data_IF_537400693405
#
_entry.id   IF_537400693405
#
_cell.length_a   1.000
_cell.length_b   1.000
_cell.length_c   1.000
_cell.angle_alpha   90.00
_cell.angle_beta   90.00
_cell.angle_gamma   90.00
#
_symmetry.space_group_name_H-M   'P 1'
#
loop_
_entity.id
_entity.type
_entity.pdbx_description
1 polymer ?
#
# COMPACT_ATOMS: atom_id res chain seq x y z
N UNK A 1 -0.37 3.12 11.83
CA UNK A 1 -1.44 4.11 10.98
C UNK A 1 -1.69 3.54 9.97
N UNK A 2 -2.91 3.20 9.64
CA UNK A 2 -3.24 2.01 8.46
C UNK A 2 -3.81 2.54 7.34
N UNK A 3 -3.70 2.06 6.19
CA UNK A 3 -4.33 2.52 4.72
C UNK A 3 -5.78 3.25 5.09
N UNK A 4 -6.62 2.21 6.35
CA UNK A 4 -7.80 2.64 6.66
C UNK A 4 -8.06 4.06 6.70
N UNK A 5 -6.95 4.94 7.09
CA UNK A 5 -7.02 6.43 7.72
C UNK A 5 -7.37 7.76 6.38
N UNK A 6 -7.13 6.60 5.10
CA UNK A 6 -7.44 7.81 3.17
C UNK A 6 -9.07 6.86 3.31
N UNK A 7 -9.37 6.12 3.84
CA UNK A 7 -10.67 5.48 3.04
C UNK A 7 -10.34 4.80 1.96
N UNK A 8 -11.58 4.26 0.71
CA UNK A 8 -10.74 3.69 -0.16
C UNK A 8 -9.92 3.98 -1.67
N UNK A 9 -9.80 5.54 -1.18
CA UNK A 9 -9.06 6.26 -2.23
C UNK A 9 -8.04 7.30 -1.91
N UNK A 10 -7.03 7.37 -2.44
CA UNK A 10 -6.56 8.48 -1.80
C UNK A 10 -6.06 9.86 -2.60
N UNK A 11 -6.92 9.37 -4.33
CA UNK A 11 -6.92 10.92 -5.18
C UNK A 11 -6.82 11.80 -4.54
N UNK A 12 -7.81 12.66 -3.76
CA UNK A 12 -7.46 14.07 -3.37
C UNK A 12 -6.23 14.02 -2.75
N UNK A 13 -5.22 13.40 -2.02
CA UNK A 13 -4.34 13.29 -1.51
C UNK A 13 -3.17 13.66 -2.74
N UNK A 14 -3.04 13.50 -3.61
CA UNK A 14 -2.33 13.37 -4.31
C UNK A 14 -2.07 14.72 -5.18
N UNK A 15 -2.64 15.86 -4.43
CA UNK A 15 -3.02 17.18 -5.83
C UNK A 15 -1.81 17.72 -5.37
N UNK A 16 -1.16 18.13 -4.47
CA UNK A 16 -0.29 18.53 -4.06
C UNK A 16 0.88 17.88 -3.54
N UNK A 17 1.99 18.48 -3.42
CA UNK A 17 3.45 17.45 -2.98
C UNK A 17 3.87 17.58 -1.44
N UNK A 18 3.15 18.81 -0.71
CA UNK A 18 2.92 18.45 0.93
C UNK A 18 1.71 17.75 1.10
N UNK A 19 0.74 17.20 0.84
CA UNK A 19 -0.49 16.42 0.82
C UNK A 19 0.35 14.43 0.13
N UNK A 20 0.87 14.45 -0.70
CA UNK A 20 2.13 13.56 -1.11
C UNK A 20 3.02 13.21 0.32
N UNK A 21 3.61 14.38 0.33
CA UNK A 21 4.61 13.97 1.77
C UNK A 21 4.40 13.04 2.79
N UNK A 22 3.02 14.09 3.43
CA UNK A 22 2.35 13.65 4.85
C UNK A 22 1.69 12.14 4.45
N UNK A 23 1.08 11.53 3.34
CA UNK A 23 1.20 10.23 3.18
C UNK A 23 1.93 9.61 3.26
N UNK A 24 3.03 9.69 2.49
CA UNK A 24 4.67 9.32 2.58
C UNK A 24 5.16 8.82 3.82
N UNK A 25 4.95 9.92 4.84
CA UNK A 25 5.59 9.89 6.43
C UNK A 25 4.75 8.64 7.08
N UNK A 26 3.61 8.92 7.08
CA UNK A 26 2.38 8.33 7.59
C UNK A 26 2.80 7.23 7.33
N UNK A 27 2.72 6.36 5.92
CA UNK A 27 2.75 5.27 5.58
C UNK A 27 4.11 4.74 5.67
N UNK A 28 5.19 5.39 5.78
CA UNK A 28 6.62 4.96 5.91
C UNK A 28 6.70 3.87 7.31
N UNK A 29 6.69 3.77 8.75
CA UNK A 29 6.46 2.79 9.46
C UNK A 29 6.33 1.92 9.10
N UNK A 30 4.52 1.92 7.96
CA UNK A 30 4.10 0.58 7.67
C UNK A 30 4.95 -0.06 6.70
N UNK A 31 5.51 0.38 5.90
CA UNK A 31 6.50 0.05 4.67
C UNK A 31 7.27 -0.55 5.35
N UNK A 32 8.52 -0.15 6.54
CA UNK A 32 9.31 -0.32 6.78
C UNK A 32 9.53 -1.62 7.73
N UNK A 33 7.94 -2.26 8.49
CA UNK A 33 7.56 -3.51 9.13
C UNK A 33 7.42 -4.17 8.19
N UNK A 34 6.89 -4.39 6.59
CA UNK A 34 6.72 -5.03 5.74
C UNK A 34 7.38 -5.34 5.48
N UNK A 35 8.64 -4.70 4.75
CA UNK A 35 10.28 -5.30 4.38
C UNK A 35 10.43 -5.65 5.12
N UNK A 36 10.88 -5.50 6.47
CA UNK A 36 11.48 -6.08 7.60
C UNK A 36 10.49 -7.18 7.96
N UNK A 37 9.62 -7.81 8.45
CA UNK A 37 9.20 -8.74 8.62
C UNK A 37 7.95 -9.99 7.14
N UNK A 38 8.45 -9.42 6.36
CA UNK A 38 8.09 -9.96 5.04
C UNK A 38 8.01 -11.82 5.24
N UNK A 39 9.00 -12.07 5.48
CA UNK A 39 9.16 -14.11 5.44
C UNK A 39 7.78 -13.90 6.39
N UNK A 40 7.48 -13.40 7.87
CA UNK A 40 6.24 -13.44 8.67
C UNK A 40 5.18 -13.46 7.98
N UNK A 41 5.08 -12.15 7.27
CA UNK A 41 3.70 -11.75 6.68
C UNK A 41 3.31 -12.62 5.73
N UNK A 42 4.19 -13.11 4.93
CA UNK A 42 3.98 -14.41 4.00
C UNK A 42 3.47 -15.83 4.65
N UNK A 43 4.39 -16.31 5.63
CA UNK A 43 4.00 -17.24 6.12
C UNK A 43 2.67 -17.09 7.50
N UNK A 44 2.59 -15.73 7.89
CA UNK A 44 1.07 -15.47 7.80
C UNK A 44 -0.17 -15.95 7.52
N UNK A 45 0.22 -15.17 6.27
CA UNK A 45 -1.21 -15.34 5.02
C UNK A 45 -1.07 -16.43 4.44
N UNK A 46 0.13 -17.79 4.24
CA UNK A 46 -0.18 -19.23 3.79
C UNK A 46 -0.71 -19.55 4.50
N UNK A 47 -0.60 -19.83 5.49
CA UNK A 47 -1.34 -20.47 7.22
C UNK A 47 -2.46 -20.16 7.15
N UNK A 48 -2.97 -19.16 6.53
CA UNK A 48 -4.84 -18.58 6.68
C UNK A 48 -5.05 -19.20 5.22
N UNK A 49 -4.54 -19.97 4.74
CA UNK A 49 -4.53 -20.51 3.61
C UNK A 49 -5.04 -19.75 1.93
N UNK A 50 -3.79 -18.37 2.09
CA UNK A 50 -4.20 -17.47 0.92
C UNK A 50 -3.13 -18.12 -0.11
N UNK A 51 -2.89 -18.47 -1.56
CA UNK A 51 -2.21 -19.00 -2.17
C UNK A 51 -0.74 -18.24 -2.64
N UNK A 52 0.27 -18.16 -2.93
CA UNK A 52 1.07 -17.62 -3.02
C UNK A 52 1.36 -16.99 -3.84
N UNK A 53 0.63 -17.02 -5.33
CA UNK A 53 0.02 -15.59 -6.17
C UNK A 53 -0.15 -14.70 -5.35
N UNK A 54 -1.60 -14.97 -4.58
CA UNK A 54 -1.67 -13.70 -4.28
C UNK A 54 -0.96 -12.82 -3.09
N UNK A 55 -0.34 -13.55 -1.91
CA UNK A 55 0.89 -13.05 -1.24
C UNK A 55 2.16 -12.65 -2.07
N UNK A 56 2.24 -12.86 -2.96
CA UNK A 56 3.72 -11.85 -4.07
C UNK A 56 2.97 -11.62 -4.45
N UNK A 57 1.68 -11.00 -5.15
CA UNK A 57 1.02 -9.79 -5.96
C UNK A 57 0.23 -8.76 -4.59
N UNK A 58 0.32 -9.23 -3.41
CA UNK A 58 0.14 -8.22 -2.43
C UNK A 58 1.20 -7.56 -2.19
N UNK A 59 2.36 -8.05 -1.88
CA UNK A 59 3.81 -7.29 -1.34
C UNK A 59 4.08 -6.94 -2.73
N UNK A 60 3.86 -7.72 -3.87
CA UNK A 60 4.48 -6.49 -5.59
C UNK A 60 3.40 -5.32 -5.17
N UNK A 61 2.58 -5.47 -5.25
CA UNK A 61 1.73 -4.21 -5.59
C UNK A 61 1.88 -3.52 -4.31
N UNK A 62 2.23 -3.50 -3.20
CA UNK A 62 2.11 -2.57 -1.84
C UNK A 62 3.94 -1.70 -2.29
N UNK A 63 4.86 -2.89 -2.80
CA UNK A 63 6.28 -2.06 -2.65
C UNK A 63 6.03 -1.05 -3.93
N UNK A 64 5.50 -1.39 -5.01
CA UNK A 64 5.03 -0.60 -6.41
C UNK A 64 4.27 0.59 -5.82
N UNK A 65 3.60 0.56 -4.65
CA UNK A 65 2.83 1.77 -4.23
C UNK A 65 3.34 2.75 -4.00
N UNK A 66 4.60 1.83 -2.85
CA UNK A 66 5.17 2.87 -2.09
C UNK A 66 6.28 3.88 -3.20
N UNK A 67 7.18 2.96 -3.95
CA UNK A 67 7.77 3.55 -5.12
C UNK A 67 7.25 4.66 -5.66
N UNK A 68 5.91 4.22 -6.51
CA UNK A 68 5.29 5.02 -7.21
C UNK A 68 4.45 6.82 -5.69
N UNK A 69 4.24 6.65 -4.95
CA UNK A 69 4.32 7.57 -3.82
C UNK A 69 5.31 8.79 -3.78
N UNK A 70 6.96 7.83 -3.34
CA UNK A 70 7.89 8.46 -3.39
C UNK A 70 8.22 9.08 -4.36
N UNK A 71 7.94 8.65 -5.49
CA UNK A 71 8.34 9.41 -7.22
C UNK A 71 7.68 10.47 -6.71
N UNK A 72 6.32 11.09 -6.79
CA UNK A 72 5.00 11.55 -6.36
C UNK A 72 5.68 12.70 -5.33
N UNK A 73 6.49 12.46 -4.26
CA UNK A 73 6.99 13.62 -3.48
C UNK A 73 7.98 13.80 -3.78
N UNK A 74 8.59 13.84 -4.95
CA UNK A 74 9.41 14.50 -5.29
C UNK A 74 8.76 16.00 -5.71
N UNK A 75 9.92 17.03 -5.96
CA UNK A 75 8.84 18.66 -5.41
C UNK A 75 9.02 18.85 -7.20
N UNK A 76 9.64 17.84 -7.84
CA UNK A 76 9.79 18.30 -9.57
C UNK A 76 8.62 17.43 -10.75
N UNK A 77 8.40 16.22 -10.00
CA UNK A 77 7.84 14.91 -9.92
C UNK A 77 6.18 15.43 -10.06
N UNK A 78 5.67 15.66 -10.72
CA UNK A 78 3.95 15.80 -10.90
C UNK A 78 3.36 15.07 -12.15
N UNK A 79 3.74 14.03 -12.32
CA UNK A 79 2.82 13.58 -13.57
C UNK A 79 1.18 12.63 -13.42
N UNK A 80 0.49 13.61 -13.85
CA UNK A 80 -0.91 12.73 -13.71
C UNK A 80 -1.04 11.43 -14.02
N UNK A 81 -0.04 11.06 -14.48
CA UNK A 81 0.29 9.30 -15.10
C UNK A 81 0.01 8.29 -13.70
N UNK A 82 1.02 9.17 -13.35
CA UNK A 82 1.69 8.12 -11.86
C UNK A 82 1.28 9.01 -10.63
N UNK A 83 -0.07 9.74 -10.38
CA UNK A 83 -0.97 9.98 -9.58
C UNK A 83 -2.36 8.85 -9.82
N UNK A 84 -2.53 9.11 -10.67
CA UNK A 84 -3.37 7.94 -11.55
C UNK A 84 -2.79 6.31 -10.91
N UNK A 85 -1.97 6.14 -11.19
CA UNK A 85 -1.69 4.68 -11.10
C UNK A 85 -1.45 4.16 -9.33
N UNK A 86 -0.55 5.46 -8.84
CA UNK A 86 -1.02 5.21 -7.43
C UNK A 86 -2.24 5.51 -6.72
N UNK A 87 -3.15 5.95 -7.08
CA UNK A 87 -4.47 5.87 -6.64
C UNK A 87 -4.86 4.47 -7.24
N UNK A 88 -4.72 3.96 -8.15
CA UNK A 88 -5.36 2.60 -8.43
C UNK A 88 -4.11 1.50 -7.37
N UNK A 89 -3.10 1.76 -7.78
CA UNK A 89 -2.21 0.82 -6.43
C UNK A 89 -3.19 1.00 -4.96
N UNK A 90 -3.34 2.11 -4.64
CA UNK A 90 -3.41 1.67 -3.15
C UNK A 90 -4.98 1.44 -2.97
N UNK A 91 -6.00 1.66 -3.96
CA UNK A 91 -7.32 0.18 -3.86
C UNK A 91 -6.53 -1.13 -4.03
N UNK A 92 -5.88 -1.65 -5.03
CA UNK A 92 -5.56 -2.92 -4.61
C UNK A 92 -5.34 -3.74 -3.54
N UNK A 93 -4.06 -2.53 -3.18
CA UNK A 93 -3.57 -2.93 -1.75
C UNK A 93 -4.23 -2.70 -0.54
N UNK A 94 -5.22 -1.65 -0.52
CA UNK A 94 -6.14 -1.64 0.79
C UNK A 94 -7.29 -3.00 0.52
N UNK A 95 -7.73 -3.23 -0.94
CA UNK A 95 -8.69 -4.03 -0.78
C UNK A 95 -7.82 -5.80 -0.75
N UNK A 96 -6.87 -5.64 -1.29
CA UNK A 96 -6.13 -7.17 -0.70
C UNK A 96 -5.77 -7.41 0.86
N UNK A 97 -5.42 -6.18 1.53
CA UNK A 97 -5.33 -6.08 3.02
C UNK A 97 -6.64 -6.52 3.66
N UNK A 98 -7.76 -5.77 3.11
CA UNK A 98 -8.95 -5.86 3.75
C UNK A 98 -9.17 -7.13 3.66
N UNK A 99 -9.26 -8.29 2.70
CA UNK A 99 -9.27 -9.59 2.42
C UNK A 99 -8.76 -10.42 3.29
N UNK A 100 -7.23 -10.06 3.59
CA UNK A 100 -6.40 -10.69 3.77
C UNK A 100 -6.53 -10.54 5.66
N UNK A 101 -7.35 -9.31 6.17
CA UNK A 101 -7.30 -8.94 7.77
C UNK A 101 -9.02 -10.16 7.75
N UNK A 102 -10.09 -9.69 7.12
CA UNK A 102 -11.24 -10.58 7.13
C UNK A 102 -10.82 -12.14 6.70
N UNK A 103 -10.08 -12.56 6.88
CA UNK A 103 -10.07 -13.90 6.25
C UNK A 103 -9.04 -14.82 7.84
N UNK A 104 -7.68 -13.66 8.07
CA UNK A 104 -7.11 -13.93 9.40
C UNK A 104 -8.21 -14.03 10.80
N UNK A 105 -8.94 -12.63 10.40
CA UNK A 105 -9.41 -12.56 12.45
C UNK A 105 -10.68 -12.60 12.45
N UNK A 106 -11.68 -12.66 11.23
CA UNK A 106 -13.29 -12.35 11.11
C UNK A 106 -13.91 -13.79 10.98
N UNK A 107 -13.45 -14.73 11.45
CA UNK A 107 -14.32 -15.85 11.65
C UNK A 107 -15.28 -16.21 12.28
#
# INVERSE_FOLDING_TARGET
MSFNKYGNDIKKHLESAETILMINNDLDPSYKIVKYEFNNIKSLLSSTGFESNFIDSLISDLFEFYDTLSLLATPSYANNSDKQKASELFKKVKSKIDEAYKKAFNK
#
